data_IF_902049269917
#
_entry.id   IF_902049269917
#
_cell.length_a   1.000
_cell.length_b   1.000
_cell.length_c   1.000
_cell.angle_alpha   90.00
_cell.angle_beta   90.00
_cell.angle_gamma   90.00
#
_symmetry.space_group_name_H-M   'P 1'
#
loop_
_entity.id
_entity.type
_entity.pdbx_description
1 polymer ?
#
# COMPACT_ATOMS: atom_id res chain seq x y z
N UNK A 1 11.32 7.50 2.43
CA UNK A 1 11.08 6.75 3.68
C UNK A 1 11.27 5.64 4.02
N UNK A 2 11.69 5.13 5.23
CA UNK A 2 12.42 4.01 6.03
C UNK A 2 10.98 2.82 5.90
N UNK A 3 10.69 1.71 5.61
CA UNK A 3 9.30 1.34 5.71
C UNK A 3 8.67 1.09 7.58
N UNK A 4 8.78 1.87 8.44
CA UNK A 4 8.07 2.25 9.00
C UNK A 4 6.96 1.59 9.54
N UNK A 5 6.48 0.73 10.60
CA UNK A 5 5.49 0.12 11.18
C UNK A 5 4.46 0.97 11.17
N UNK A 6 2.86 0.69 10.69
CA UNK A 6 1.97 1.95 11.25
C UNK A 6 2.18 2.61 12.47
N UNK A 7 2.20 1.38 13.66
CA UNK A 7 2.27 1.31 15.02
C UNK A 7 3.31 2.60 15.22
N UNK A 8 4.43 2.88 14.82
CA UNK A 8 5.56 2.91 15.23
C UNK A 8 5.18 4.93 14.17
N UNK A 9 4.82 4.69 13.45
CA UNK A 9 4.13 6.41 12.95
C UNK A 9 2.76 6.69 13.44
N UNK A 10 2.13 5.78 14.25
CA UNK A 10 0.27 6.57 14.74
C UNK A 10 1.25 7.34 16.58
N UNK A 11 2.31 6.20 16.77
CA UNK A 11 3.13 6.87 17.92
C UNK A 11 3.81 7.85 17.72
N UNK A 12 4.67 8.65 16.70
CA UNK A 12 5.37 9.52 16.00
C UNK A 12 4.60 10.73 15.96
N UNK A 13 3.21 10.42 15.28
CA UNK A 13 2.09 11.96 15.10
C UNK A 13 2.00 11.76 16.36
N UNK A 14 1.18 11.18 17.15
CA UNK A 14 0.50 11.23 18.91
C UNK A 14 1.80 12.01 19.55
N UNK A 15 3.21 11.57 19.67
CA UNK A 15 3.69 12.75 20.00
C UNK A 15 3.78 13.92 19.47
N UNK A 16 3.82 13.81 18.43
CA UNK A 16 4.11 15.27 17.60
C UNK A 16 3.14 16.18 17.96
N UNK A 17 1.81 15.27 17.53
CA UNK A 17 0.57 16.08 17.69
C UNK A 17 0.46 16.92 19.45
N UNK A 18 0.54 16.02 20.16
CA UNK A 18 0.17 16.14 21.65
C UNK A 18 1.17 17.43 21.63
N UNK A 19 2.67 17.33 21.24
CA UNK A 19 3.76 18.13 21.97
C UNK A 19 3.40 19.52 21.39
N UNK A 20 2.66 19.60 20.32
CA UNK A 20 2.28 20.59 19.43
C UNK A 20 1.07 21.53 20.40
N UNK A 21 0.23 20.75 20.69
CA UNK A 21 -0.89 21.40 21.44
C UNK A 21 -0.61 21.44 23.15
N UNK A 22 0.70 21.11 23.52
CA UNK A 22 1.31 21.71 24.70
C UNK A 22 2.22 22.57 24.52
N UNK A 23 2.87 22.77 23.65
CA UNK A 23 3.13 24.69 23.24
C UNK A 23 2.51 25.83 22.86
N UNK A 24 1.02 24.99 22.28
CA UNK A 24 0.22 25.91 22.71
C UNK A 24 -0.23 26.44 24.19
N UNK A 25 -0.51 25.83 24.45
CA UNK A 25 -0.66 25.42 26.67
C UNK A 25 0.10 26.76 26.59
N UNK A 26 1.15 26.70 26.64
CA UNK A 26 2.53 27.14 26.83
C UNK A 26 2.49 28.81 26.71
N UNK A 27 2.37 28.65 25.20
CA UNK A 27 2.58 30.24 24.63
C UNK A 27 0.78 30.86 25.35
N UNK A 28 -0.18 29.84 25.63
CA UNK A 28 -1.31 30.82 26.14
C UNK A 28 -0.88 31.02 27.68
N UNK A 29 -0.33 30.22 28.70
CA UNK A 29 0.15 30.47 30.30
C UNK A 29 1.26 31.75 30.35
N UNK A 30 1.94 32.02 28.76
CA UNK A 30 2.48 33.22 28.82
C UNK A 30 2.39 34.68 27.82
N UNK A 31 1.01 33.95 26.98
CA UNK A 31 0.39 35.44 26.51
C UNK A 31 -0.87 35.50 26.66
N UNK A 32 -1.56 34.53 27.60
CA UNK A 32 -2.84 34.82 27.96
C UNK A 32 -3.62 36.14 27.81
N UNK A 33 -3.64 37.08 27.71
CA UNK A 33 -4.26 38.61 28.18
C UNK A 33 -4.16 38.87 26.73
N UNK A 34 -2.78 38.42 25.46
CA UNK A 34 -2.91 38.61 24.33
C UNK A 34 -3.69 37.84 23.16
N UNK A 35 -4.13 36.49 23.88
CA UNK A 35 -4.32 35.49 23.22
C UNK A 35 -5.88 36.00 23.31
N UNK A 36 -6.87 36.41 24.50
CA UNK A 36 -7.57 36.48 25.13
C UNK A 36 -8.66 37.61 24.12
N UNK A 37 -7.82 39.03 24.13
CA UNK A 37 -8.16 40.22 22.65
C UNK A 37 -7.92 39.32 21.46
N UNK A 38 -7.51 38.59 21.16
CA UNK A 38 -7.40 38.03 19.83
C UNK A 38 -8.10 36.56 19.99
N UNK A 39 -9.31 36.10 20.87
CA UNK A 39 -9.75 34.69 20.74
C UNK A 39 -10.76 34.93 19.33
N UNK A 40 -11.53 35.55 19.34
CA UNK A 40 -12.08 35.23 18.07
C UNK A 40 -11.87 35.19 16.33
N UNK A 41 -10.38 35.88 16.31
CA UNK A 41 -9.87 36.04 14.92
C UNK A 41 -9.10 34.60 15.68
N UNK A 42 -8.59 33.89 16.29
CA UNK A 42 -7.57 32.72 16.29
C UNK A 42 -8.56 31.15 16.30
N UNK A 43 -10.40 31.22 16.84
CA UNK A 43 -11.19 30.88 16.81
C UNK A 43 -11.80 30.13 14.97
N UNK A 44 -11.80 31.60 14.42
CA UNK A 44 -12.01 31.77 12.81
C UNK A 44 -10.31 30.86 12.12
N UNK A 45 -9.37 31.24 12.43
CA UNK A 45 -8.34 30.48 11.90
C UNK A 45 -8.06 29.42 12.23
N UNK A 46 -8.12 28.29 13.38
CA UNK A 46 -8.36 27.28 14.30
C UNK A 46 -9.34 26.51 12.98
N UNK A 47 -11.04 27.00 13.06
CA UNK A 47 -11.69 26.22 11.86
C UNK A 47 -11.04 26.61 10.74
N UNK A 48 -10.34 27.39 9.69
CA UNK A 48 -10.14 27.30 8.82
C UNK A 48 -8.95 26.53 8.36
N UNK A 49 -8.08 26.08 9.38
CA UNK A 49 -7.12 25.37 9.17
C UNK A 49 -7.48 23.83 9.53
N UNK A 50 -8.28 23.70 10.37
CA UNK A 50 -9.11 22.28 10.76
C UNK A 50 -9.96 21.44 9.19
N UNK A 51 -10.41 22.40 8.94
CA UNK A 51 -11.27 22.93 7.32
C UNK A 51 -10.56 22.03 6.20
N UNK A 52 -9.15 22.91 6.42
CA UNK A 52 -8.29 22.52 4.73
C UNK A 52 -7.33 20.95 5.49
N UNK A 53 -7.27 20.84 6.73
CA UNK A 53 -6.93 19.91 6.82
C UNK A 53 -7.71 18.50 6.76
N UNK A 54 -8.97 18.55 7.48
CA UNK A 54 -10.19 17.71 6.78
C UNK A 54 -10.14 17.43 5.60
N UNK A 55 -10.07 18.67 4.55
CA UNK A 55 -10.09 18.30 3.53
C UNK A 55 -8.89 17.30 2.72
N UNK A 56 -8.00 18.00 2.84
CA UNK A 56 -6.44 17.37 2.64
C UNK A 56 -6.72 16.01 2.82
N UNK A 57 -6.93 15.28 4.49
CA UNK A 57 -7.02 14.15 4.83
C UNK A 57 -8.15 13.41 4.10
N UNK A 58 -9.21 13.80 3.78
CA UNK A 58 -10.24 12.95 2.44
C UNK A 58 -9.78 12.61 1.43
N UNK A 59 -8.92 13.79 0.88
CA UNK A 59 -8.23 13.56 -0.21
C UNK A 59 -7.26 12.20 -0.53
N UNK A 60 -6.45 12.26 1.09
CA UNK A 60 -5.29 11.26 0.99
C UNK A 60 -5.74 9.50 1.37
N UNK A 61 -6.87 10.03 2.19
CA UNK A 61 -7.52 8.39 2.34
C UNK A 61 -8.27 7.97 1.45
N UNK A 62 -8.69 8.43 0.15
CA UNK A 62 -9.37 8.35 -0.58
C UNK A 62 -7.95 7.80 -2.01
N UNK A 63 -7.19 8.57 -1.74
CA UNK A 63 -5.81 8.13 -2.74
C UNK A 63 -4.97 6.49 -2.15
N UNK A 64 -5.34 6.39 -0.90
CA UNK A 64 -4.78 5.03 -0.28
C UNK A 64 -5.74 4.01 -0.59
N UNK A 65 -7.09 4.29 -0.77
CA UNK A 65 -8.17 3.40 -0.89
C UNK A 65 -7.82 3.07 -2.42
N UNK A 66 -7.58 3.98 -3.24
CA UNK A 66 -7.48 3.82 -4.76
C UNK A 66 -6.35 2.68 -5.26
N UNK A 67 -5.45 3.05 -4.07
CA UNK A 67 -4.07 2.29 -4.55
C UNK A 67 -4.67 0.93 -3.71
N UNK A 68 -4.75 0.83 -2.23
CA UNK A 68 -5.55 -0.27 -2.02
C UNK A 68 -6.28 -1.65 -3.21
N UNK A 69 -7.22 -0.68 -4.02
CA UNK A 69 -8.33 -1.30 -5.00
C UNK A 69 -7.15 -1.74 -5.89
N UNK A 70 -6.63 -0.81 -6.36
CA UNK A 70 -5.92 -0.81 -7.56
C UNK A 70 -4.99 -2.49 -7.41
N UNK A 71 -4.39 -2.63 -6.20
CA UNK A 71 -3.49 -3.77 -5.22
C UNK A 71 -3.75 -4.90 -5.72
N UNK A 72 -4.93 -4.72 -5.29
CA UNK A 72 -6.01 -6.08 -5.15
C UNK A 72 -6.68 -6.17 -6.77
N UNK A 73 -6.96 -5.54 -7.18
CA UNK A 73 -7.09 -5.72 -8.82
C UNK A 73 -6.43 -6.29 -9.73
N UNK A 74 -5.09 -6.28 -9.25
CA UNK A 74 -3.91 -6.56 -9.85
C UNK A 74 -3.42 -8.01 -8.97
N UNK A 75 -4.27 -8.30 -8.18
CA UNK A 75 -4.13 -9.72 -7.49
C UNK A 75 -4.92 -10.66 -8.16
N UNK A 76 -6.18 -10.00 -8.52
CA UNK A 76 -7.29 -10.77 -8.94
C UNK A 76 -6.34 -10.68 -10.70
N UNK A 77 -6.35 -9.93 -11.05
CA UNK A 77 -5.42 -10.09 -12.64
C UNK A 77 -4.70 -11.08 -12.68
N UNK A 78 -3.55 -11.26 -12.00
CA UNK A 78 -2.49 -11.88 -11.97
C UNK A 78 -3.18 -13.58 -11.87
N UNK A 79 -4.31 -13.93 -10.84
CA UNK A 79 -4.50 -15.20 -10.58
C UNK A 79 -5.05 -15.31 -11.94
N UNK A 80 -5.78 -14.75 -12.09
CA UNK A 80 -7.04 -15.52 -13.84
C UNK A 80 -5.85 -15.12 -15.05
N UNK A 81 -5.14 -14.46 -15.10
CA UNK A 81 -4.02 -14.92 -16.07
C UNK A 81 -3.03 -15.87 -16.29
N UNK A 82 -2.59 -16.17 -15.17
CA UNK A 82 -1.61 -17.59 -15.03
C UNK A 82 -3.02 -18.69 -15.08
N UNK A 83 -4.44 -18.45 -14.15
CA UNK A 83 -5.04 -19.53 -14.92
C UNK A 83 -5.61 -19.80 -16.36
N UNK A 84 -5.69 -18.78 -17.27
CA UNK A 84 -5.80 -19.03 -18.48
C UNK A 84 -4.53 -19.49 -19.00
N UNK A 85 -2.84 -18.97 -18.82
CA UNK A 85 -2.03 -19.59 -19.23
C UNK A 85 -1.57 -21.68 -18.98
N UNK A 86 -2.53 -21.67 -17.62
CA UNK A 86 -2.52 -22.95 -17.13
C UNK A 86 -3.19 -23.48 -18.05
N UNK A 87 -4.68 -23.24 -18.35
CA UNK A 87 -5.41 -23.58 -19.32
C UNK A 87 -4.77 -24.09 -21.05
N UNK A 88 -4.24 -23.03 -21.43
CA UNK A 88 -3.43 -22.87 -22.37
C UNK A 88 -2.15 -23.87 -22.59
N UNK A 89 -1.91 -24.36 -21.67
CA UNK A 89 -0.81 -25.15 -21.55
C UNK A 89 -1.12 -26.52 -22.91
N UNK A 90 -2.80 -27.21 -22.62
CA UNK A 90 -3.03 -28.27 -23.12
C UNK A 90 -2.62 -28.06 -25.06
N UNK A 91 -2.40 -26.49 -25.35
CA UNK A 91 -2.26 -25.99 -26.75
C UNK A 91 -0.53 -26.77 -27.10
N UNK A 92 0.62 -26.67 -26.16
CA UNK A 92 1.46 -27.07 -26.26
C UNK A 92 1.80 -29.09 -27.10
N UNK A 93 2.49 -29.15 -27.35
CA UNK A 93 3.26 -30.40 -27.30
C UNK A 93 3.41 -31.32 -25.92
N UNK A 94 3.21 -32.33 -25.89
CA UNK A 94 2.59 -32.99 -24.71
C UNK A 94 4.40 -32.98 -23.78
N UNK A 95 5.10 -33.44 -24.16
CA UNK A 95 6.29 -32.86 -23.57
C UNK A 95 6.73 -30.45 -22.99
N UNK A 96 6.11 -29.86 -23.91
CA UNK A 96 6.18 -28.67 -23.58
C UNK A 96 5.32 -28.48 -22.43
N UNK A 97 4.17 -28.89 -22.65
CA UNK A 97 2.55 -29.31 -21.44
C UNK A 97 3.05 -29.44 -20.54
N UNK A 98 3.56 -30.51 -20.08
CA UNK A 98 4.24 -30.97 -18.63
C UNK A 98 5.47 -30.01 -18.31
N UNK A 99 6.09 -29.77 -18.79
CA UNK A 99 7.61 -28.95 -18.68
C UNK A 99 7.15 -27.68 -17.78
N UNK A 100 5.69 -26.86 -18.73
CA UNK A 100 5.52 -25.48 -18.34
C UNK A 100 4.22 -25.96 -16.65
N UNK A 101 3.79 -26.74 -17.02
CA UNK A 101 3.09 -26.73 -15.70
C UNK A 101 3.70 -27.35 -14.65
N UNK A 102 4.64 -27.77 -14.41
CA UNK A 102 5.63 -28.28 -13.50
C UNK A 102 6.36 -27.15 -12.98
N UNK A 103 7.04 -25.90 -14.02
CA UNK A 103 7.15 -24.72 -13.73
C UNK A 103 5.66 -23.75 -13.43
N UNK A 104 5.13 -23.97 -13.58
CA UNK A 104 3.84 -23.00 -13.00
C UNK A 104 3.48 -23.79 -11.63
N UNK A 105 3.70 -24.73 -11.49
CA UNK A 105 3.38 -25.74 -10.00
C UNK A 105 4.26 -25.12 -9.07
N UNK A 106 5.49 -24.62 -9.38
CA UNK A 106 6.56 -23.66 -8.63
C UNK A 106 6.43 -22.52 -8.44
N UNK A 107 5.80 -21.61 -9.70
CA UNK A 107 5.92 -20.33 -9.73
C UNK A 107 4.79 -19.95 -9.20
N UNK A 108 3.93 -20.05 -8.82
CA UNK A 108 2.64 -19.64 -8.74
C UNK A 108 2.90 -19.32 -6.71
N UNK A 109 3.22 -20.60 -5.69
CA UNK A 109 3.71 -20.47 -4.44
C UNK A 109 4.91 -19.65 -3.89
N UNK A 110 6.14 -18.72 -5.14
CA UNK A 110 6.87 -17.94 -4.95
C UNK A 110 6.33 -16.86 -5.05
N UNK A 111 4.93 -16.96 -5.57
CA UNK A 111 4.33 -14.79 -6.06
C UNK A 111 3.65 -15.07 -4.67
N UNK A 112 3.21 -15.83 -4.03
CA UNK A 112 2.52 -15.88 -3.02
C UNK A 112 2.98 -15.42 -2.09
N UNK A 113 4.32 -16.86 -2.09
CA UNK A 113 5.27 -15.99 -0.88
C UNK A 113 6.04 -14.35 -1.13
N UNK A 114 6.46 -14.08 -2.06
CA UNK A 114 6.69 -12.18 -2.44
C UNK A 114 5.77 -11.70 -1.54
N UNK A 115 4.94 -11.88 -1.37
CA UNK A 115 3.84 -10.82 -0.96
C UNK A 115 4.05 -11.05 1.00
N UNK A 116 3.69 -12.32 1.38
CA UNK A 116 3.63 -13.23 3.12
C UNK A 116 5.11 -12.31 3.16
N UNK A 117 6.25 -12.70 2.76
CA UNK A 117 7.17 -11.94 3.07
C UNK A 117 7.69 -10.33 3.65
N UNK A 118 6.65 -9.84 3.95
CA UNK A 118 6.67 -8.77 4.61
C UNK A 118 7.68 -7.49 4.14
N UNK A 119 8.21 -7.01 5.14
CA UNK A 119 9.39 -6.06 5.02
C UNK A 119 10.37 -6.47 4.94
N UNK A 120 10.85 -8.12 5.03
CA UNK A 120 12.29 -8.41 4.76
C UNK A 120 12.94 -8.15 3.70
N UNK A 121 13.62 -7.22 3.10
CA UNK A 121 14.56 -7.18 1.94
C UNK A 121 15.06 -8.21 1.33
N UNK A 122 16.11 -9.42 2.14
CA UNK A 122 16.61 -10.57 1.93
C UNK A 122 15.40 -11.25 0.94
N UNK A 123 14.18 -11.56 1.47
CA UNK A 123 13.38 -12.51 1.21
C UNK A 123 12.81 -11.69 -0.05
N UNK A 124 12.73 -10.79 -0.15
CA UNK A 124 11.49 -10.01 -1.62
C UNK A 124 12.88 -9.95 -2.44
N UNK A 125 13.94 -9.76 -2.23
CA UNK A 125 14.61 -9.95 -3.62
C UNK A 125 15.25 -11.48 -3.56
N UNK A 126 15.20 -12.55 -3.22
CA UNK A 126 15.16 -13.98 -3.51
C UNK A 126 13.90 -14.37 -4.04
N UNK A 127 12.97 -13.98 -3.69
CA UNK A 127 11.49 -14.26 -4.78
C UNK A 127 11.56 -13.48 -5.45
N UNK A 128 11.98 -12.26 -5.72
CA UNK A 128 12.10 -12.08 -6.73
C UNK A 128 12.83 -12.63 -8.24
N UNK A 129 14.33 -12.86 -7.19
CA UNK A 129 14.85 -13.42 -8.32
C UNK A 129 14.44 -14.85 -9.00
N UNK A 130 13.62 -15.53 -7.87
CA UNK A 130 13.20 -16.91 -7.93
C UNK A 130 11.85 -16.65 -8.99
N UNK A 131 11.34 -15.11 -9.20
CA UNK A 131 10.80 -15.26 -10.17
C UNK A 131 10.91 -15.33 -11.23
N UNK A 132 11.72 -14.05 -11.27
CA UNK A 132 12.66 -13.47 -12.78
C UNK A 132 12.72 -14.97 -13.57
N UNK A 133 13.74 -15.96 -12.74
CA UNK A 133 14.37 -17.50 -13.01
C UNK A 133 13.23 -18.36 -14.08
N UNK A 134 12.11 -18.60 -13.40
CA UNK A 134 11.00 -19.47 -13.55
C UNK A 134 10.29 -18.71 -14.84
N UNK A 135 10.03 -17.39 -14.92
CA UNK A 135 9.38 -16.55 -16.14
C UNK A 135 10.68 -16.94 -17.45
N UNK A 136 11.89 -16.61 -17.29
CA UNK A 136 12.50 -17.11 -18.17
C UNK A 136 12.83 -18.40 -18.70
N UNK A 137 12.54 -19.37 -17.82
CA UNK A 137 12.53 -20.89 -18.12
C UNK A 137 11.18 -20.96 -19.59
N UNK A 138 10.54 -20.78 -18.03
CA UNK A 138 8.38 -20.55 -18.93
C UNK A 138 8.75 -20.31 -20.65
N UNK A 139 9.20 -18.85 -20.92
CA UNK A 139 9.64 -18.36 -21.62
C UNK A 139 10.38 -18.87 -22.75
N UNK A 140 11.46 -19.82 -22.31
CA UNK A 140 12.46 -20.60 -22.57
C UNK A 140 11.91 -21.72 -23.44
N UNK A 141 10.70 -22.65 -22.61
CA UNK A 141 10.00 -23.53 -23.54
C UNK A 141 8.96 -23.05 -24.41
N UNK A 142 8.20 -22.07 -24.39
CA UNK A 142 7.22 -21.10 -25.44
C UNK A 142 8.16 -21.15 -26.57
N UNK A 143 9.17 -20.15 -26.44
CA UNK A 143 10.20 -19.96 -27.59
C UNK A 143 10.53 -21.53 -28.32
N UNK A 144 11.21 -22.23 -27.54
CA UNK A 144 11.33 -23.97 -28.42
C UNK A 144 10.30 -23.82 -29.20
N UNK A 145 9.47 -24.28 -28.18
CA UNK A 145 7.67 -24.77 -29.32
C UNK A 145 7.09 -23.88 -30.41
N UNK A 146 7.44 -22.63 -29.91
CA UNK A 146 6.66 -21.57 -31.47
C UNK A 146 7.91 -21.92 -32.66
N UNK A 147 9.11 -22.02 -32.37
CA UNK A 147 10.14 -22.14 -33.53
C UNK A 147 9.76 -23.23 -34.18
N UNK A 148 9.21 -24.64 -33.74
CA UNK A 148 9.06 -26.07 -34.00
C UNK A 148 7.48 -25.75 -34.52
N UNK A 149 6.48 -24.94 -34.71
CA UNK A 149 5.29 -24.89 -34.16
C UNK A 149 4.45 -23.88 -34.26
N UNK A 150 4.69 -23.12 -35.63
CA UNK A 150 4.24 -21.93 -36.24
C UNK A 150 2.78 -21.88 -36.26
N UNK A 151 2.28 -22.56 -35.54
CA UNK A 151 0.83 -22.25 -35.77
C UNK A 151 0.35 -21.25 -34.68
N UNK A 152 -1.55 -20.97 -34.84
CA UNK A 152 -2.38 -19.73 -33.83
C UNK A 152 -2.36 -20.62 -32.48
N UNK A 153 -2.51 -22.01 -32.11
CA UNK A 153 -2.66 -22.37 -30.90
C UNK A 153 -1.07 -22.16 -29.92
N UNK A 154 0.21 -22.21 -30.69
CA UNK A 154 1.00 -22.04 -29.87
C UNK A 154 1.25 -20.68 -29.64
N UNK A 155 1.12 -19.22 -30.70
CA UNK A 155 0.57 -18.16 -30.39
C UNK A 155 -0.03 -17.25 -29.23
N UNK A 156 -1.24 -18.31 -28.92
CA UNK A 156 -2.30 -17.91 -28.01
C UNK A 156 -1.67 -18.17 -26.59
N UNK A 157 -0.99 -19.33 -26.13
CA UNK A 157 -0.10 -19.85 -25.58
C UNK A 157 1.36 -18.46 -25.21
N UNK A 158 1.96 -18.31 -25.94
CA UNK A 158 2.66 -17.24 -25.66
C UNK A 158 1.97 -15.70 -25.35
N UNK A 159 1.11 -15.48 -26.15
CA UNK A 159 0.56 -14.30 -25.60
C UNK A 159 -0.17 -14.15 -24.23
N UNK A 160 -0.42 -15.43 -23.47
CA UNK A 160 -0.96 -15.57 -22.10
C UNK A 160 -0.15 -15.51 -21.43
N UNK A 161 1.08 -16.22 -21.67
CA UNK A 161 2.68 -16.15 -21.20
C UNK A 161 3.42 -14.82 -20.61
N UNK A 162 3.16 -13.76 -22.08
CA UNK A 162 3.18 -12.59 -21.95
C UNK A 162 2.16 -11.95 -21.10
N UNK A 163 0.76 -11.74 -20.89
CA UNK A 163 0.37 -11.22 -20.55
C UNK A 163 0.46 -11.60 -18.71
N UNK A 164 0.55 -13.19 -18.41
CA UNK A 164 0.85 -13.14 -16.67
C UNK A 164 2.13 -12.72 -16.60
N UNK A 165 3.09 -12.12 -17.14
CA UNK A 165 4.36 -11.69 -16.82
C UNK A 165 4.53 -10.28 -16.60
N UNK A 166 3.73 -9.53 -17.75
CA UNK A 166 3.08 -8.23 -17.77
C UNK A 166 2.46 -7.87 -16.34
N UNK A 167 1.62 -8.45 -15.99
CA UNK A 167 1.00 -8.48 -14.65
C UNK A 167 1.57 -7.95 -13.25
N UNK A 168 2.55 -9.38 -13.71
CA UNK A 168 3.96 -9.38 -12.63
C UNK A 168 4.18 -8.21 -11.99
N UNK A 169 4.69 -7.69 -13.35
CA UNK A 169 5.25 -6.73 -13.14
C UNK A 169 4.81 -5.28 -12.96
N UNK A 170 3.26 -5.11 -13.26
CA UNK A 170 2.77 -4.28 -12.81
C UNK A 170 2.00 -4.32 -11.50
N UNK A 171 2.24 -5.52 -10.64
CA UNK A 171 1.71 -5.73 -9.53
C UNK A 171 3.44 -5.50 -8.81
N UNK A 172 4.17 -5.95 -9.20
CA UNK A 172 5.37 -4.48 -8.49
C UNK A 172 4.85 -3.49 -8.37
N UNK A 173 5.69 -2.73 -9.44
CA UNK A 173 5.15 -1.23 -9.86
C UNK A 173 4.11 -0.76 -8.35
N UNK A 174 2.92 -1.68 -8.43
CA UNK A 174 1.56 -1.15 -7.89
C UNK A 174 1.88 -0.90 -6.76
N UNK A 175 3.36 -1.78 -6.03
CA UNK A 175 3.71 -1.92 -4.51
C UNK A 175 4.72 -0.61 -4.16
N UNK A 176 5.44 -0.16 -5.41
CA UNK A 176 6.31 0.94 -4.66
C UNK A 176 5.06 2.51 -5.16
N UNK A 177 4.27 2.08 -5.87
CA UNK A 177 3.52 3.94 -5.82
C UNK A 177 2.86 3.92 -4.43
N UNK A 178 3.72 4.86 -3.82
CA UNK A 178 3.28 5.46 -2.41
C UNK A 178 2.57 6.82 -2.40
N UNK A 179 1.61 7.63 -1.50
CA UNK A 179 1.59 8.73 -1.58
C UNK A 179 2.71 9.52 -1.07
N UNK A 180 2.46 10.32 -2.23
CA UNK A 180 4.01 11.55 -2.38
C UNK A 180 4.16 11.76 -1.07
N UNK A 181 5.70 12.10 -0.16
CA UNK A 181 6.42 12.16 0.85
C UNK A 181 5.91 14.43 1.17
N UNK A 182 5.45 14.85 -0.08
CA UNK A 182 5.18 16.03 -0.02
C UNK A 182 3.81 16.62 0.61
N UNK A 183 2.56 15.61 0.08
CA UNK A 183 1.15 15.22 0.79
C UNK A 183 1.14 15.09 2.52
N UNK A 184 2.37 14.19 3.14
CA UNK A 184 2.39 13.41 4.01
C UNK A 184 2.72 14.67 4.39
N UNK A 185 4.02 15.37 4.58
CA UNK A 185 4.80 16.39 5.03
C UNK A 185 3.66 17.73 5.25
N UNK A 186 2.72 18.29 4.41
CA UNK A 186 1.43 19.12 4.04
C UNK A 186 0.65 18.83 5.52
N UNK A 187 0.49 17.23 5.48
CA UNK A 187 -0.85 16.85 6.41
C UNK A 187 -0.30 16.74 8.10
N UNK A 188 1.12 16.60 8.24
CA UNK A 188 1.74 16.68 9.53
C UNK A 188 1.99 18.27 9.77
N UNK A 189 2.11 19.25 8.94
CA UNK A 189 2.19 20.39 9.48
C UNK A 189 0.88 21.14 9.24
N UNK A 190 -0.05 20.69 8.44
CA UNK A 190 -1.28 21.46 9.26
C UNK A 190 -2.17 20.77 10.56
N UNK A 191 -1.45 19.26 10.77
CA UNK A 191 -2.20 18.29 11.87
C UNK A 191 -0.89 19.33 13.47
N UNK A 192 0.12 20.06 12.88
CA UNK A 192 0.93 20.52 14.27
C UNK A 192 0.25 21.83 13.91
N UNK A 193 0.14 22.74 13.15
CA UNK A 193 -0.40 24.00 13.39
C UNK A 193 -1.68 23.97 13.95
N UNK A 194 -2.59 23.42 13.63
CA UNK A 194 -4.48 23.38 13.96
C UNK A 194 -4.39 22.60 15.72
N UNK A 195 -3.50 21.62 15.84
CA UNK A 195 -3.30 21.08 17.47
C UNK A 195 -2.56 22.22 18.34
N UNK A 196 -1.76 23.47 17.53
CA UNK A 196 -1.12 24.16 18.40
C UNK A 196 -1.57 25.24 18.48
N UNK A 197 -2.97 25.68 17.75
CA UNK A 197 -3.67 26.63 17.94
C UNK A 197 -5.15 26.31 18.80
N UNK A 198 -5.31 25.04 18.59
CA UNK A 198 -6.43 24.67 19.64
C UNK A 198 -5.35 24.71 21.04
N UNK A 199 -3.91 24.53 21.32
CA UNK A 199 -3.62 24.74 22.66
C UNK A 199 -3.70 25.52 22.88
N UNK A 200 -3.67 27.03 22.25
CA UNK A 200 -3.90 28.25 22.57
C UNK A 200 -5.32 28.30 22.87
N UNK A 201 -6.29 28.01 22.49
CA UNK A 201 -8.04 28.15 22.35
C UNK A 201 -8.51 27.61 23.91
N UNK A 202 -7.44 26.64 24.20
CA UNK A 202 -8.06 25.76 25.70
C UNK A 202 -7.85 26.55 26.72
N UNK A 203 -8.82 26.41 27.48
CA UNK A 203 -8.62 27.02 28.94
C UNK A 203 -9.29 25.74 29.81
N UNK A 204 -9.37 24.74 29.75
CA UNK A 204 -9.80 23.70 30.53
C UNK A 204 -8.07 23.04 31.28
N UNK A 205 -8.29 22.84 32.37
CA UNK A 205 -7.59 21.63 33.33
C UNK A 205 -7.80 20.34 32.70
N UNK A 206 -8.67 19.71 32.13
CA UNK A 206 -9.21 18.70 31.60
C UNK A 206 -7.83 17.85 30.73
N UNK A 207 -7.59 17.02 30.68
CA UNK A 207 -6.33 16.18 30.01
C UNK A 207 -7.23 15.71 28.63
N UNK A 208 -8.66 15.14 28.89
CA UNK A 208 -9.25 14.59 27.64
C UNK A 208 -9.12 15.93 26.95
N UNK A 209 -9.81 16.75 26.98
CA UNK A 209 -9.91 17.79 26.30
C UNK A 209 -8.68 18.46 25.73
N UNK A 210 -7.12 18.10 26.12
CA UNK A 210 -5.85 18.42 25.34
C UNK A 210 -5.79 17.24 24.95
N UNK A 211 -5.81 16.30 24.84
CA UNK A 211 -5.47 15.25 23.63
C UNK A 211 -6.52 14.29 23.04
N UNK A 212 -7.72 14.81 23.03
CA UNK A 212 -8.84 14.15 22.10
C UNK A 212 -8.09 14.09 20.77
N UNK A 213 -8.16 15.78 20.22
CA UNK A 213 -8.27 16.02 18.90
C UNK A 213 -6.35 15.58 18.18
N UNK A 214 -5.06 15.67 18.94
CA UNK A 214 -3.82 14.89 18.99
C UNK A 214 -4.47 13.06 18.31
N UNK A 215 -5.08 12.67 19.28
CA UNK A 215 -5.68 10.80 19.28
C UNK A 215 -6.13 10.85 17.78
N UNK A 216 -7.16 11.59 18.05
CA UNK A 216 -8.35 10.97 16.70
C UNK A 216 -7.09 11.37 15.49
N UNK A 217 -6.74 12.71 15.67
CA UNK A 217 -5.84 12.63 13.85
C UNK A 217 -4.60 11.88 14.16
N UNK A 218 -4.04 11.77 14.80
CA UNK A 218 -3.24 10.89 14.66
C UNK A 218 -3.58 9.26 14.58
N UNK A 219 -4.67 8.94 15.11
CA UNK A 219 -5.42 7.71 14.54
C UNK A 219 -5.85 7.66 12.97
N UNK A 220 -6.64 8.90 12.56
CA UNK A 220 -7.04 8.81 11.29
C UNK A 220 -5.94 8.73 10.35
N UNK A 221 -4.43 9.97 10.42
CA UNK A 221 -3.21 9.99 9.62
C UNK A 221 -2.60 8.36 9.48
N UNK A 222 -3.00 7.36 10.70
CA UNK A 222 -2.02 5.85 10.92
C UNK A 222 -2.99 5.39 10.17
N UNK A 223 -4.44 5.28 9.89
CA UNK A 223 -5.14 4.50 8.98
C UNK A 223 -4.86 4.42 8.01
N UNK A 224 -5.11 6.40 7.36
CA UNK A 224 -4.30 6.36 5.90
C UNK A 224 -2.78 5.73 5.69
N UNK A 225 -1.88 5.93 6.38
CA UNK A 225 -0.34 5.25 6.33
C UNK A 225 -0.48 3.92 6.35
N UNK A 226 -1.35 3.03 7.06
CA UNK A 226 -1.74 1.52 6.82
C UNK A 226 -2.15 1.32 5.83
N UNK A 227 -2.76 1.87 4.90
CA UNK A 227 -3.75 1.33 4.31
C UNK A 227 -3.10 1.74 2.63
N UNK A 228 -2.47 2.76 3.27
CA UNK A 228 -0.79 3.13 1.81
C UNK A 228 0.07 2.14 1.70
N UNK A 229 0.13 1.08 2.99
CA UNK A 229 1.08 0.45 3.10
C UNK A 229 0.62 -1.18 2.80
N UNK A 230 1.48 -1.35 1.32
CA UNK A 230 1.54 -3.01 0.89
C UNK A 230 1.58 -3.71 1.63
N UNK A 231 2.87 -3.67 2.02
CA UNK A 231 3.43 -4.65 3.25
C UNK A 231 3.63 -4.46 4.65
N UNK A 232 3.28 -3.36 5.38
CA UNK A 232 3.29 -3.14 6.90
C UNK A 232 2.17 -2.80 7.14
N UNK A 233 1.23 -3.40 7.92
CA UNK A 233 -0.27 -2.91 8.47
C UNK A 233 -1.14 -3.91 8.82
N UNK A 234 -2.51 -3.46 9.46
CA UNK A 234 -3.20 -4.56 9.61
C UNK A 234 -4.23 -4.70 8.48
N UNK A 235 -4.43 -3.77 7.45
CA UNK A 235 -4.98 -4.29 6.12
C UNK A 235 -4.04 -4.36 4.97
N UNK A 236 -4.02 -5.53 4.51
CA UNK A 236 -3.89 -5.98 3.54
C UNK A 236 -4.20 -6.45 2.60
N UNK A 237 -3.49 -6.60 1.23
CA UNK A 237 -4.63 -6.90 -0.06
C UNK A 237 -4.25 -9.07 0.20
N UNK A 238 -5.03 -9.80 0.58
CA UNK A 238 -5.48 -11.03 0.67
C UNK A 238 -5.12 -11.54 -0.29
N UNK A 239 -4.12 -12.86 -0.25
CA UNK A 239 -4.15 -13.66 -1.46
C UNK A 239 -4.87 -14.81 -1.98
N UNK A 240 -6.36 -14.46 -1.96
CA UNK A 240 -7.27 -15.17 -2.25
C UNK A 240 -6.99 -15.97 -3.27
N UNK A 241 -7.69 -15.36 -4.86
CA UNK A 241 -7.53 -14.95 -5.99
C UNK A 241 -6.15 -16.39 -6.21
N UNK A 242 -5.22 -16.00 -5.96
CA UNK A 242 -3.72 -16.83 -5.97
C UNK A 242 -3.69 -18.21 -5.51
N UNK A 243 -4.27 -18.06 -4.22
CA UNK A 243 -4.52 -19.75 -3.63
C UNK A 243 -5.36 -20.29 -3.98
N UNK A 244 -6.75 -20.01 -4.72
CA UNK A 244 -7.44 -20.48 -5.27
C UNK A 244 -7.06 -21.31 -6.95
N UNK A 245 -5.96 -20.36 -7.30
CA UNK A 245 -5.06 -21.07 -8.25
C UNK A 245 -4.46 -21.82 -8.29
N UNK A 246 -3.96 -21.89 -7.01
CA UNK A 246 -2.77 -23.11 -6.53
C UNK A 246 -3.55 -24.00 -6.30
N UNK A 247 -4.31 -23.83 -5.85
CA UNK A 247 -5.53 -25.31 -5.39
C UNK A 247 -6.12 -25.92 -6.43
N UNK A 248 -6.29 -25.56 -7.60
CA UNK A 248 -7.08 -25.76 -9.06
C UNK A 248 -5.41 -26.21 -9.95
N UNK A 249 -4.64 -25.72 -9.69
CA UNK A 249 -3.47 -26.52 -10.24
C UNK A 249 -2.59 -27.49 -9.85
N UNK A 250 -3.18 -27.94 -8.81
CA UNK A 250 -2.76 -29.55 -7.90
C UNK A 250 -3.53 -30.28 -7.90
N UNK A 251 -5.29 -29.86 -8.01
CA UNK A 251 -5.81 -31.13 -8.11
C UNK A 251 -5.51 -31.77 -9.54
#
# INVERSE_FOLDING_TARGET
MSRVAPGLFFVFVLCLLVGATFAGLWIRRRHGDAIERESGSLKTLEGAVLALLGLLLGFTFSMAVSRYDHRKELEIAEANNLGTLWLRTSLLSESGREAERDLMRRYVPVRINFLAAGTSELLLSRDQQQTSALQAEMWRIASAEATMRRDPETALFFSALNDSIDVTEKRTAALEDRIPTTAWAMLLFLGSVASLIVGTSLQSRSIVLRVVLPVVLAAALALVYDLDSPRSGLIRVQQQSMERLLQGIRS
#
